data_IF_285221790329
#
_entry.id   IF_285221790329
#
_cell.length_a   1.000
_cell.length_b   1.000
_cell.length_c   1.000
_cell.angle_alpha   90.00
_cell.angle_beta   90.00
_cell.angle_gamma   90.00
#
_symmetry.space_group_name_H-M   'P 1'
#
loop_
_entity.id
_entity.type
_entity.pdbx_description
1 polymer ?
#
# COMPACT_ATOMS: atom_id res chain seq x y z
N UNK A 1 -10.55 -2.93 -42.69
CA UNK A 1 -12.05 -2.11 -42.35
C UNK A 1 -12.95 -2.53 -41.38
N UNK A 2 -13.27 -3.88 -41.34
CA UNK A 2 -14.27 -3.84 -40.21
C UNK A 2 -14.23 -3.33 -38.49
N UNK A 3 -12.43 -3.54 -38.29
CA UNK A 3 -12.29 -3.05 -36.84
C UNK A 3 -12.63 -1.89 -36.35
N UNK A 4 -12.29 -0.83 -37.65
CA UNK A 4 -12.99 0.93 -37.51
C UNK A 4 -13.99 0.81 -37.26
N UNK A 5 -14.95 0.12 -38.13
CA UNK A 5 -16.46 0.37 -38.04
C UNK A 5 -16.96 -0.53 -36.76
N UNK A 6 -16.54 -1.76 -35.88
CA UNK A 6 -16.66 -1.91 -34.93
C UNK A 6 -16.84 -1.09 -33.44
N UNK A 7 -15.11 -0.02 -33.62
CA UNK A 7 -14.59 0.70 -32.57
C UNK A 7 -15.70 2.02 -32.54
N UNK A 8 -15.95 2.30 -34.14
CA UNK A 8 -16.68 3.27 -33.97
C UNK A 8 -18.26 3.10 -33.62
N UNK A 9 -18.61 2.34 -33.61
CA UNK A 9 -20.20 1.74 -33.24
C UNK A 9 -20.32 1.25 -31.94
N UNK A 10 -19.14 0.87 -31.05
CA UNK A 10 -18.89 0.79 -29.56
C UNK A 10 -18.86 2.79 -28.84
N UNK A 11 -18.44 3.19 -29.17
CA UNK A 11 -17.92 5.00 -29.32
C UNK A 11 -19.40 5.75 -29.13
N UNK A 12 -20.44 5.28 -30.86
CA UNK A 12 -21.46 5.83 -30.57
C UNK A 12 -22.71 5.31 -29.64
N UNK A 13 -22.56 4.01 -29.32
CA UNK A 13 -22.98 3.19 -28.13
C UNK A 13 -23.24 4.01 -26.64
N UNK A 14 -22.44 4.70 -26.55
CA UNK A 14 -21.40 5.41 -25.04
C UNK A 14 -20.79 4.29 -24.51
N UNK A 15 -20.24 3.34 -25.15
CA UNK A 15 -19.82 2.02 -24.45
C UNK A 15 -18.67 2.44 -23.90
N UNK A 16 -18.19 2.15 -22.56
CA UNK A 16 -17.17 2.53 -21.67
C UNK A 16 -16.74 1.20 -21.23
N UNK A 17 -15.35 1.40 -21.32
CA UNK A 17 -14.36 0.32 -20.90
C UNK A 17 -14.57 -0.41 -19.86
N UNK A 18 -15.25 -0.17 -19.13
CA UNK A 18 -16.61 -0.98 -17.55
C UNK A 18 -17.02 -2.03 -18.24
N UNK A 19 -18.03 -1.13 -19.41
CA UNK A 19 -18.51 -2.35 -20.15
C UNK A 19 -17.93 -3.39 -21.13
N UNK A 20 -16.63 -3.15 -21.66
CA UNK A 20 -16.01 -4.10 -22.22
C UNK A 20 -15.35 -5.05 -21.37
N UNK A 21 -15.57 -4.64 -20.06
CA UNK A 21 -14.56 -5.49 -18.54
C UNK A 21 -15.87 -6.33 -18.02
N UNK A 22 -17.10 -5.72 -18.27
CA UNK A 22 -18.30 -6.80 -17.47
C UNK A 22 -18.52 -7.72 -18.75
N UNK A 23 -18.50 -7.71 -20.56
CA UNK A 23 -18.41 -8.09 -21.24
C UNK A 23 -17.43 -9.43 -21.28
N UNK A 24 -16.43 -9.08 -20.66
CA UNK A 24 -15.37 -10.07 -20.91
C UNK A 24 -14.39 -10.46 -19.68
N UNK A 25 -15.13 -11.02 -18.84
CA UNK A 25 -14.94 -11.44 -17.22
C UNK A 25 -13.43 -11.91 -16.91
N UNK A 26 -13.69 -12.73 -18.17
CA UNK A 26 -12.48 -13.83 -17.90
C UNK A 26 -11.19 -13.33 -18.44
N UNK A 27 -10.99 -12.47 -19.29
CA UNK A 27 -9.38 -11.43 -19.73
C UNK A 27 -8.85 -11.24 -18.57
N UNK A 28 -7.26 -11.45 -19.22
CA UNK A 28 -6.50 -10.83 -17.92
C UNK A 28 -6.64 -9.61 -17.80
N UNK A 29 -6.92 -8.44 -18.40
CA UNK A 29 -6.36 -7.42 -18.64
C UNK A 29 -8.07 -6.89 -17.70
N UNK A 30 -8.88 -7.30 -17.95
CA UNK A 30 -10.17 -7.23 -16.98
C UNK A 30 -10.05 -7.27 -15.28
N UNK A 31 -9.65 -8.21 -15.02
CA UNK A 31 -9.47 -8.64 -13.61
C UNK A 31 -8.28 -7.68 -13.03
N UNK A 32 -6.97 -7.28 -13.62
CA UNK A 32 -6.32 -6.62 -13.13
C UNK A 32 -6.95 -5.19 -12.84
N UNK A 33 -7.79 -4.53 -13.58
CA UNK A 33 -8.68 -3.47 -13.87
C UNK A 33 -9.37 -3.28 -12.46
N UNK A 34 -9.95 -4.46 -11.96
CA UNK A 34 -10.97 -4.43 -10.96
C UNK A 34 -10.83 -5.16 -9.44
N UNK A 35 -9.77 -5.40 -9.10
CA UNK A 35 -9.13 -5.51 -8.51
C UNK A 35 -9.02 -4.89 -7.35
N UNK A 36 -9.55 -5.05 -6.20
CA UNK A 36 -9.55 -3.96 -4.71
C UNK A 36 -8.39 -4.25 -4.16
N UNK A 37 -7.42 -3.18 -3.17
CA UNK A 37 -6.65 -2.72 -2.36
C UNK A 37 -6.74 -4.00 -1.35
N UNK A 38 -8.01 -4.57 -0.43
CA UNK A 38 -8.38 -5.96 -0.09
C UNK A 38 -7.54 -6.65 -0.45
N UNK A 39 -7.47 -7.52 -1.66
CA UNK A 39 -7.53 -8.42 -2.47
C UNK A 39 -5.96 -8.48 -2.58
N UNK A 40 -5.28 -7.56 -2.52
CA UNK A 40 -3.87 -7.39 -2.79
C UNK A 40 -2.95 -7.01 -1.44
N UNK A 41 -3.27 -6.67 -0.46
CA UNK A 41 -2.97 -6.21 0.87
C UNK A 41 -2.67 -6.72 1.47
N UNK A 42 -1.54 -6.92 2.35
CA UNK A 42 -1.59 -8.31 3.42
C UNK A 42 -2.22 -7.90 4.78
N UNK A 43 -2.76 -8.98 5.23
CA UNK A 43 -3.28 -9.39 6.09
C UNK A 43 -2.99 -8.27 7.65
N UNK A 44 -4.11 -8.01 8.47
CA UNK A 44 -3.22 -7.11 9.64
C UNK A 44 -2.05 -8.26 10.56
N UNK A 45 -2.69 -9.38 10.24
CA UNK A 45 -1.81 -9.99 10.82
C UNK A 45 0.12 -10.15 10.14
N UNK A 46 -0.27 -10.32 8.49
CA UNK A 46 1.07 -9.71 8.09
C UNK A 46 1.51 -8.50 7.92
N UNK A 47 1.29 -7.80 8.45
CA UNK A 47 1.49 -6.47 8.12
C UNK A 47 2.33 -6.06 9.12
N UNK A 48 3.69 -5.83 9.46
CA UNK A 48 4.77 -4.97 10.03
C UNK A 48 4.21 -4.56 11.08
N UNK A 49 4.15 -4.60 12.50
CA UNK A 49 3.24 -3.44 13.28
C UNK A 49 3.68 -3.81 14.35
N UNK A 50 4.29 -2.49 15.50
CA UNK A 50 5.10 -2.84 16.72
C UNK A 50 4.13 -1.21 17.53
N UNK A 51 4.40 -1.43 18.93
CA UNK A 51 4.20 -0.27 19.14
C UNK A 51 4.63 1.21 19.42
N UNK A 52 4.48 1.93 19.26
CA UNK A 52 4.81 3.77 19.48
C UNK A 52 6.52 3.87 20.33
N UNK A 53 6.01 3.45 21.76
CA UNK A 53 6.79 2.94 22.64
C UNK A 53 8.13 2.15 22.24
N UNK A 54 7.93 1.37 21.40
CA UNK A 54 8.96 0.06 21.32
C UNK A 54 10.02 0.99 20.96
N UNK A 55 11.49 -0.11 21.02
CA UNK A 55 12.76 0.21 20.80
C UNK A 55 12.84 0.21 19.15
N UNK A 56 13.59 1.11 18.85
CA UNK A 56 14.26 0.71 17.27
C UNK A 56 14.73 -0.53 16.95
N UNK A 57 15.51 -0.78 17.71
CA UNK A 57 15.67 -2.61 17.77
C UNK A 57 14.75 -3.30 17.13
N UNK A 58 13.41 -3.24 17.91
CA UNK A 58 12.33 -3.99 18.02
C UNK A 58 11.65 -3.91 16.90
N UNK A 59 11.35 -2.74 16.40
CA UNK A 59 11.57 -2.34 14.95
C UNK A 59 11.89 -2.92 13.70
N UNK A 60 12.97 -2.81 14.25
CA UNK A 60 14.09 -3.41 12.78
C UNK A 60 13.90 -4.76 12.59
N UNK A 61 13.64 -5.52 14.01
CA UNK A 61 13.93 -7.32 14.04
C UNK A 61 12.09 -7.61 13.00
N UNK A 62 11.18 -6.93 13.33
CA UNK A 62 9.50 -6.89 13.39
C UNK A 62 9.98 -6.86 11.26
N UNK A 63 10.24 -5.75 11.20
CA UNK A 63 10.59 -4.97 9.13
C UNK A 63 11.40 -6.33 9.35
N UNK A 64 12.36 -6.78 9.37
CA UNK A 64 13.50 -7.72 8.65
C UNK A 64 12.18 -9.17 8.74
N UNK A 65 11.39 -9.44 9.58
CA UNK A 65 11.01 -10.89 9.85
C UNK A 65 9.93 -10.68 8.95
N UNK A 66 8.99 -9.52 8.79
CA UNK A 66 7.92 -9.78 8.14
C UNK A 66 8.30 -9.01 6.18
N UNK A 67 9.19 -8.84 6.57
CA UNK A 67 10.03 -8.42 4.81
C UNK A 67 9.68 -7.76 3.93
N UNK A 68 8.95 -6.17 4.25
CA UNK A 68 7.75 -5.41 4.25
C UNK A 68 8.53 -4.04 3.60
N UNK A 69 9.73 -3.58 4.44
CA UNK A 69 10.79 -2.18 4.01
C UNK A 69 9.63 -1.45 5.09
N UNK A 70 8.91 -1.97 5.75
CA UNK A 70 8.32 -0.71 6.80
C UNK A 70 7.69 -1.62 7.80
N UNK A 71 7.77 -0.58 8.89
CA UNK A 71 6.40 -1.04 10.16
C UNK A 71 5.43 -0.24 10.37
N UNK A 72 4.74 -0.59 10.48
CA UNK A 72 3.19 0.21 11.10
C UNK A 72 3.67 0.39 12.67
N UNK A 73 3.84 1.68 13.11
CA UNK A 73 3.55 1.89 14.60
C UNK A 73 2.08 2.18 14.93
N UNK A 74 1.79 2.02 16.24
CA UNK A 74 0.35 2.10 16.94
C UNK A 74 0.66 2.28 18.07
N UNK A 75 -0.53 3.47 18.46
CA UNK A 75 -0.57 4.16 19.95
C UNK A 75 -0.92 2.94 20.46
N UNK A 76 -1.47 3.36 21.69
CA UNK A 76 -1.62 2.92 23.15
C UNK A 76 -3.41 2.40 22.91
N UNK A 77 -4.06 3.35 21.91
CA UNK A 77 -5.52 2.97 21.37
C UNK A 77 -5.71 1.87 20.12
N UNK A 78 -4.55 1.42 19.76
CA UNK A 78 -4.00 0.97 18.08
C UNK A 78 -4.43 1.28 17.21
N UNK A 79 -4.50 2.90 17.15
CA UNK A 79 -4.57 3.33 15.77
C UNK A 79 -3.12 3.69 15.07
N UNK A 80 -3.04 3.96 13.88
CA UNK A 80 -1.81 4.35 13.38
C UNK A 80 -1.23 5.20 14.02
N UNK A 81 -0.52 5.32 14.23
CA UNK A 81 0.40 6.72 14.93
C UNK A 81 1.53 6.95 13.92
N UNK A 82 2.50 6.29 12.91
CA UNK A 82 3.07 6.63 11.47
C UNK A 82 3.32 5.06 10.89
N UNK A 83 4.92 5.57 10.61
CA UNK A 83 5.63 4.23 9.88
C UNK A 83 7.01 4.53 10.02
N UNK A 84 7.61 3.63 9.94
CA UNK A 84 9.33 3.66 9.97
C UNK A 84 9.49 3.01 8.73
N UNK A 85 10.25 3.61 8.06
CA UNK A 85 10.93 2.55 6.59
C UNK A 85 12.15 2.53 6.44
N UNK A 86 12.55 1.48 5.79
CA UNK A 86 13.86 1.74 5.43
C UNK A 86 14.93 3.22 4.84
N UNK A 87 13.88 3.93 4.53
CA UNK A 87 14.54 5.23 4.06
C UNK A 87 14.33 5.99 5.59
N UNK A 88 13.77 5.75 6.25
CA UNK A 88 13.78 6.68 7.81
C UNK A 88 14.96 5.92 8.34
N UNK A 89 15.31 4.99 7.93
CA UNK A 89 16.72 3.98 8.73
C UNK A 89 18.06 4.94 7.90
N UNK A 90 17.69 5.08 7.15
CA UNK A 90 19.10 5.26 6.45
C UNK A 90 19.25 6.75 5.99
N UNK A 91 18.22 7.95 6.44
CA UNK A 91 18.39 9.43 7.07
C UNK A 91 18.59 9.45 8.72
N UNK A 92 18.40 8.20 9.27
CA UNK A 92 18.82 8.34 10.64
C UNK A 92 20.64 7.80 10.86
N UNK A 93 20.77 7.02 10.09
CA UNK A 93 22.57 6.51 9.72
C UNK A 93 23.14 7.87 9.57
N UNK A 94 22.69 8.62 8.33
CA UNK A 94 23.21 9.74 8.10
C UNK A 94 23.61 11.08 9.30
N UNK A 95 22.78 10.81 10.19
CA UNK A 95 22.64 12.05 11.36
C UNK A 95 23.21 10.96 12.51
N UNK A 96 23.21 9.83 12.75
CA UNK A 96 23.68 9.41 14.14
C UNK A 96 24.50 7.94 13.52
N UNK A 97 25.25 7.79 13.68
CA UNK A 97 26.32 6.32 13.91
C UNK A 97 26.06 5.37 15.05
N UNK A 98 25.38 6.01 16.53
CA UNK A 98 25.10 5.32 17.12
C UNK A 98 23.54 5.38 17.37
N UNK A 99 22.84 4.05 16.91
CA UNK A 99 21.15 4.12 17.35
C UNK A 99 20.87 3.51 18.75
N UNK A 100 21.61 3.39 20.11
CA UNK A 100 21.21 2.97 21.45
C UNK A 100 21.18 4.19 21.93
N UNK A 101 19.79 4.04 22.56
CA UNK A 101 19.17 5.31 22.95
C UNK A 101 17.99 6.01 22.04
N UNK A 102 17.94 5.43 20.75
CA UNK A 102 17.00 6.47 19.72
C UNK A 102 15.63 6.21 20.12
N UNK A 103 14.67 6.65 19.86
CA UNK A 103 13.72 6.33 20.66
C UNK A 103 12.88 6.01 18.70
N UNK A 104 11.88 5.06 18.40
CA UNK A 104 10.99 5.17 17.54
C UNK A 104 10.05 6.03 17.45
N UNK A 105 9.43 6.80 18.34
CA UNK A 105 9.01 7.90 18.46
C UNK A 105 9.63 8.89 17.33
N UNK A 106 10.41 9.21 17.64
CA UNK A 106 11.82 10.57 16.93
C UNK A 106 12.19 10.18 15.38
N UNK A 107 11.69 8.99 14.98
CA UNK A 107 12.27 8.27 13.90
C UNK A 107 11.29 8.19 12.75
N UNK A 108 10.15 7.98 13.14
CA UNK A 108 8.87 7.69 12.08
C UNK A 108 8.33 8.99 11.80
N UNK A 109 8.16 8.52 10.29
CA UNK A 109 7.15 9.39 9.66
C UNK A 109 5.33 9.57 10.78
N UNK A 110 5.57 10.52 10.72
CA UNK A 110 4.08 10.46 11.24
C UNK A 110 3.31 10.88 9.81
N UNK A 111 2.02 10.17 10.49
CA UNK A 111 0.69 10.80 9.25
C UNK A 111 1.03 10.46 7.49
N UNK A 112 1.09 8.94 8.11
CA UNK A 112 1.56 8.05 7.13
C UNK A 112 0.34 8.19 5.76
N UNK A 113 0.54 7.84 4.51
CA UNK A 113 -0.04 8.00 3.58
C UNK A 113 -1.38 6.36 3.91
N UNK A 114 -2.94 7.02 3.86
CA UNK A 114 -3.39 5.54 3.81
C UNK A 114 -4.38 5.60 3.08
N UNK A 115 -4.84 4.05 2.32
CA UNK A 115 -6.10 4.04 1.66
C UNK A 115 -6.56 3.29 2.07
N UNK A 116 -8.22 3.52 1.91
CA UNK A 116 -9.19 2.39 2.41
C UNK A 116 -9.41 1.14 1.56
N UNK A 117 -9.69 -0.22 1.86
CA UNK A 117 -9.76 -1.29 1.32
C UNK A 117 -10.41 -1.33 -0.28
N UNK A 118 -11.82 -0.43 -0.24
CA UNK A 118 -12.44 -0.49 -0.88
C UNK A 118 -12.32 -0.13 -2.38
N UNK A 119 -10.91 0.59 -2.03
CA UNK A 119 -10.20 1.13 -3.84
C UNK A 119 -9.37 0.55 -4.54
N UNK A 120 -9.88 0.80 -5.61
CA UNK A 120 -8.57 0.01 -6.79
C UNK A 120 -7.48 -0.23 -6.37
N UNK A 121 -6.96 -1.37 -6.46
CA UNK A 121 -5.33 -1.17 -6.74
C UNK A 121 -4.80 -0.35 -7.75
N UNK A 122 -5.34 0.32 -8.44
CA UNK A 122 -4.85 0.48 -10.02
C UNK A 122 -4.58 2.34 -9.26
N UNK A 123 -5.43 2.95 -8.06
CA UNK A 123 -5.42 3.98 -7.48
C UNK A 123 -4.54 3.94 -6.22
N UNK A 124 -4.24 2.84 -5.72
CA UNK A 124 -3.24 2.33 -5.14
C UNK A 124 -1.48 2.79 -5.77
N UNK A 125 -1.72 2.51 -6.97
CA UNK A 125 -0.06 2.71 -7.69
C UNK A 125 -0.25 3.79 -8.19
N UNK A 126 -1.16 4.96 -8.38
CA UNK A 126 -1.37 6.36 -8.64
C UNK A 126 -1.03 7.25 -7.85
N UNK A 127 -1.34 6.63 -6.43
CA UNK A 127 -0.83 7.42 -4.94
C UNK A 127 0.14 7.31 -4.95
N UNK A 128 1.18 5.98 -5.25
CA UNK A 128 2.42 5.64 -4.68
C UNK A 128 3.28 6.20 -5.60
N UNK A 129 2.98 6.77 -6.99
CA UNK A 129 3.50 7.10 -8.16
C UNK A 129 3.49 8.71 -7.89
N UNK A 130 2.51 9.14 -7.17
CA UNK A 130 2.22 10.50 -7.30
C UNK A 130 2.94 11.13 -5.67
N UNK A 131 2.63 10.29 -5.14
CA UNK A 131 3.66 10.63 -3.24
C UNK A 131 5.11 10.23 -3.37
N UNK A 132 5.70 9.22 -4.48
CA UNK A 132 6.51 8.62 -4.52
C UNK A 132 7.14 8.13 -3.65
N UNK A 133 6.08 7.51 -3.02
CA UNK A 133 6.41 6.16 -1.81
C UNK A 133 5.99 4.64 -2.45
N UNK A 134 6.65 4.06 -1.77
CA UNK A 134 6.49 2.22 -2.22
C UNK A 134 5.61 1.64 -1.20
N UNK A 135 4.87 2.23 -0.14
CA UNK A 135 3.82 1.54 0.60
C UNK A 135 2.86 2.70 1.02
N UNK A 136 1.89 1.58 1.14
CA UNK A 136 0.62 2.26 1.70
C UNK A 136 0.02 1.59 3.03
N UNK A 137 -0.15 2.08 3.97
CA UNK A 137 -1.10 1.29 5.08
C UNK A 137 -2.82 1.77 4.58
N UNK A 138 -3.06 0.65 5.26
CA UNK A 138 -4.72 0.27 4.21
C UNK A 138 -5.46 0.53 5.89
N UNK A 139 -6.17 1.11 6.01
CA UNK A 139 -7.13 1.43 7.02
C UNK A 139 -8.98 1.58 6.92
N UNK A 140 -9.27 1.50 7.99
CA UNK A 140 -10.97 1.29 7.68
C UNK A 140 -11.08 2.87 7.98
N UNK A 141 -12.57 2.81 8.54
CA UNK A 141 -13.12 4.13 8.91
C UNK A 141 -12.93 5.19 9.91
N UNK A 142 -12.25 4.58 10.81
CA UNK A 142 -11.92 5.57 12.09
C UNK A 142 -10.43 5.38 12.45
N UNK A 143 -10.08 4.86 10.87
CA UNK A 143 -8.31 4.82 11.55
C UNK A 143 -7.88 3.86 12.28
N UNK A 144 -8.15 3.00 11.89
CA UNK A 144 -7.87 1.64 12.26
C UNK A 144 -7.33 1.02 11.38
N UNK A 145 -6.30 0.20 11.98
CA UNK A 145 -5.36 -0.58 10.74
C UNK A 145 -5.83 -2.00 10.62
N UNK A 146 -5.89 -2.02 8.83
CA UNK A 146 -6.43 -3.44 8.38
C UNK A 146 -5.28 -4.23 7.93
N UNK A 147 -4.03 -3.00 7.20
CA UNK A 147 -3.11 -3.65 6.61
C UNK A 147 -2.45 -3.25 5.87
N UNK A 148 -1.90 -3.37 5.28
CA UNK A 148 -0.87 -2.42 4.00
C UNK A 148 -0.43 -3.74 2.98
N UNK A 149 0.03 -2.11 1.99
CA UNK A 149 0.77 -2.95 0.74
C UNK A 149 1.89 -2.06 0.13
N UNK A 150 2.93 -2.89 -0.45
CA UNK A 150 3.97 -2.24 -1.35
C UNK A 150 3.74 -2.58 -2.72
N UNK A 151 4.72 -1.67 -3.16
CA UNK A 151 4.91 -1.81 -4.74
C UNK A 151 5.04 -3.58 -5.17
N UNK A 152 5.41 -4.25 -4.30
CA UNK A 152 6.31 -5.93 -4.49
C UNK A 152 5.16 -6.48 -4.64
N UNK A 153 4.21 -6.28 -3.38
CA UNK A 153 2.58 -7.05 -3.24
C UNK A 153 1.66 -6.61 -5.15
N UNK A 154 1.99 -5.26 -5.96
CA UNK A 154 1.17 -5.40 -6.32
C UNK A 154 1.91 -6.14 -7.59
N UNK A 155 3.05 -5.99 -8.06
CA UNK A 155 3.73 -6.71 -8.57
C UNK A 155 3.37 -8.48 -8.78
N UNK A 156 3.32 -8.73 -7.24
CA UNK A 156 3.24 -10.24 -7.20
C UNK A 156 1.74 -10.93 -7.40
N UNK A 157 0.77 -9.66 -6.82
CA UNK A 157 -0.52 -9.76 -7.78
C UNK A 157 -0.44 -9.67 -8.92
N UNK A 158 0.33 -9.56 -9.78
CA UNK A 158 -0.06 -8.88 -11.43
C UNK A 158 -1.12 -7.92 -11.90
N UNK A 159 -0.92 -6.82 -10.68
CA UNK A 159 -1.23 -5.79 -11.21
C UNK A 159 -0.84 -4.67 -11.64
N UNK A 160 0.41 -4.97 -11.69
CA UNK A 160 1.48 -3.99 -12.59
C UNK A 160 2.52 -4.79 -13.44
#
# INVERSE_FOLDING_TARGET
MGDALAVALLDARGFQAEDFQRSHPGGRLGRKQLMHVSEVMRSFDETPKISISASLKDALLEMTAKRMGMVVTLDEKNQVAGIFTDGDLRRLLEKSTNLDGLTLKNAITSAPRTIPPELLAEEAIEMMEKHRINHLVVTGPTGELLGALNLHDLFAAKVI
#
